data_IF_892159990793
#
_entry.id   IF_892159990793
#
_cell.length_a   1.000
_cell.length_b   1.000
_cell.length_c   1.000
_cell.angle_alpha   90.00
_cell.angle_beta   90.00
_cell.angle_gamma   90.00
#
_symmetry.space_group_name_H-M   'P 1'
#
loop_
_entity.id
_entity.type
_entity.pdbx_description
1 polymer ?
#
# COMPACT_ATOMS: atom_id res chain seq x y z
N UNK A 1 8.38 17.25 -10.24
CA UNK A 1 8.47 17.43 -8.49
C UNK A 1 7.31 16.23 -8.05
N UNK A 2 7.92 15.32 -7.28
CA UNK A 2 6.78 14.63 -6.73
C UNK A 2 6.35 14.90 -5.15
N UNK A 3 5.27 15.68 -5.75
CA UNK A 3 4.86 15.95 -4.06
C UNK A 3 4.08 15.04 -3.72
N UNK A 4 4.03 14.45 -2.34
CA UNK A 4 3.19 13.30 -1.89
C UNK A 4 1.69 13.16 -2.11
N UNK A 5 1.97 11.99 -3.47
CA UNK A 5 0.76 11.85 -4.09
C UNK A 5 -0.78 11.61 -3.45
N UNK A 6 -1.43 12.29 -3.49
CA UNK A 6 -2.92 12.97 -2.74
C UNK A 6 -3.22 11.56 -2.87
N UNK A 7 -3.68 10.87 -1.53
CA UNK A 7 -4.42 10.00 -1.03
C UNK A 7 -5.87 9.76 -1.76
N UNK A 8 -5.33 8.47 -2.32
CA UNK A 8 -6.88 8.03 -3.92
C UNK A 8 -7.27 7.33 -2.89
N UNK A 9 -7.86 8.37 -1.64
CA UNK A 9 -9.20 7.44 -0.64
C UNK A 9 -10.54 7.13 -1.82
N UNK A 10 -10.50 5.54 -2.00
CA UNK A 10 -11.90 5.36 -2.77
C UNK A 10 -12.50 5.00 -1.16
N UNK A 11 -14.36 4.73 -1.96
CA UNK A 11 -15.25 4.20 -0.83
C UNK A 11 -14.89 3.06 0.13
N UNK A 12 -13.66 2.72 -0.12
CA UNK A 12 -13.52 1.96 0.68
C UNK A 12 -12.39 1.85 1.98
N UNK A 13 -11.10 2.15 1.18
CA UNK A 13 -9.82 2.49 1.67
C UNK A 13 -9.17 3.78 1.65
N UNK A 14 -8.52 3.95 2.89
CA UNK A 14 -7.62 5.30 2.97
C UNK A 14 -6.07 4.92 2.08
N UNK A 15 -5.81 5.00 0.68
CA UNK A 15 -4.41 5.16 0.35
C UNK A 15 -3.95 5.51 0.20
N UNK A 16 -2.26 5.74 0.67
CA UNK A 16 -1.19 7.06 0.77
C UNK A 16 0.01 6.73 0.40
N UNK A 17 0.84 6.89 -0.86
CA UNK A 17 2.44 6.84 -0.90
C UNK A 17 3.47 7.85 -0.63
N UNK A 18 4.36 7.51 0.04
CA UNK A 18 5.53 8.85 0.07
C UNK A 18 6.90 8.12 -0.40
N UNK A 19 7.37 9.38 -0.77
CA UNK A 19 8.41 9.29 -1.06
C UNK A 19 9.62 10.06 -0.40
N UNK A 20 10.32 9.23 0.21
CA UNK A 20 11.70 9.55 0.84
C UNK A 20 13.01 9.33 0.04
N UNK A 21 14.43 9.57 0.72
CA UNK A 21 15.12 9.37 0.35
C UNK A 21 15.94 8.17 0.35
N UNK A 22 15.33 7.07 0.87
CA UNK A 22 15.59 5.90 0.82
C UNK A 22 14.28 4.76 0.53
N UNK A 23 13.28 5.01 0.51
CA UNK A 23 12.47 3.90 0.25
C UNK A 23 11.08 5.05 -0.47
N UNK A 24 10.42 3.96 -1.50
CA UNK A 24 9.17 4.55 -1.43
C UNK A 24 8.23 3.79 -0.49
N UNK A 25 7.27 4.22 0.16
CA UNK A 25 6.61 3.81 1.35
C UNK A 25 4.72 3.99 0.71
N UNK A 26 4.34 2.55 0.62
CA UNK A 26 2.69 2.98 0.40
C UNK A 26 1.95 2.35 1.73
N UNK A 27 0.92 2.53 2.06
CA UNK A 27 0.10 2.97 2.97
C UNK A 27 -0.95 2.59 3.21
N UNK A 28 -1.98 1.63 3.43
CA UNK A 28 -3.22 1.25 3.05
C UNK A 28 -3.97 0.82 4.24
N UNK A 29 -5.45 1.52 4.77
CA UNK A 29 -5.93 1.08 6.05
C UNK A 29 -8.00 0.98 5.33
N UNK A 30 -8.79 0.20 5.74
CA UNK A 30 -9.99 0.29 5.78
C UNK A 30 -10.23 1.46 6.05
N UNK A 31 -11.74 2.00 5.62
CA UNK A 31 -12.47 2.95 6.07
C UNK A 31 -13.33 2.76 7.39
N UNK A 32 -13.63 3.61 8.37
CA UNK A 32 -13.91 2.31 9.50
C UNK A 32 -15.21 2.07 9.37
N UNK A 33 -16.01 2.00 8.50
CA UNK A 33 -17.16 1.78 7.95
C UNK A 33 -17.16 0.44 7.22
N UNK A 34 -15.53 0.19 6.66
CA UNK A 34 -15.75 -1.00 5.97
C UNK A 34 -14.94 -1.87 6.28
N UNK A 35 -14.30 -2.08 8.01
CA UNK A 35 -13.71 -3.17 8.44
C UNK A 35 -14.51 -4.09 8.50
N UNK A 36 -15.21 -4.31 8.47
CA UNK A 36 -15.91 -5.62 8.23
C UNK A 36 -16.29 -6.71 7.05
N UNK A 37 -15.17 -5.69 5.96
CA UNK A 37 -15.53 -6.18 4.47
C UNK A 37 -13.66 -6.66 3.70
N UNK A 38 -13.08 -7.40 5.04
CA UNK A 38 -12.22 -7.40 4.70
C UNK A 38 -11.45 -7.96 3.76
N UNK A 39 -12.09 -9.03 2.77
CA UNK A 39 -11.44 -9.01 1.52
C UNK A 39 -11.66 -8.27 0.66
N UNK A 40 -12.62 -6.96 0.46
CA UNK A 40 -12.74 -6.48 -0.50
C UNK A 40 -11.38 -5.62 -0.36
N UNK A 41 -11.32 -5.02 0.99
CA UNK A 41 -10.93 -3.36 0.84
C UNK A 41 -9.50 -3.83 0.55
N UNK A 42 -8.75 -5.16 1.34
CA UNK A 42 -7.38 -5.74 1.28
C UNK A 42 -7.21 -5.52 -0.68
N UNK A 43 -8.09 -6.53 -1.30
CA UNK A 43 -7.93 -6.50 -2.48
C UNK A 43 -8.09 -5.26 -3.32
N UNK A 44 -8.12 -3.89 -2.75
CA UNK A 44 -8.11 -2.68 -3.43
C UNK A 44 -7.29 -1.85 -2.86
N UNK A 45 -6.67 -2.39 -1.59
CA UNK A 45 -5.09 -1.97 -1.56
C UNK A 45 -4.17 -2.73 -2.30
N UNK A 46 -4.17 -3.95 -2.25
CA UNK A 46 -3.37 -4.52 -3.38
C UNK A 46 -3.66 -4.11 -4.69
N UNK A 47 -4.51 -3.66 -5.62
CA UNK A 47 -4.93 -2.94 -6.35
C UNK A 47 -4.36 -1.42 -6.71
N UNK A 48 -4.07 -0.67 -5.70
CA UNK A 48 -3.80 0.25 -5.68
C UNK A 48 -2.02 0.42 -5.35
N UNK A 49 -1.46 -0.49 -4.46
CA UNK A 49 -0.42 -0.64 -4.08
C UNK A 49 0.58 -1.28 -5.41
N UNK A 50 -0.79 -2.40 -5.98
CA UNK A 50 0.54 -2.69 -7.33
C UNK A 50 0.79 -1.53 -8.52
N UNK A 51 -0.58 -0.50 -8.86
CA UNK A 51 -0.12 0.68 -9.85
C UNK A 51 0.50 1.32 -9.06
N UNK A 52 0.41 1.84 -7.84
CA UNK A 52 2.21 2.83 -7.25
C UNK A 52 3.33 2.35 -7.63
N UNK A 53 3.30 1.00 -7.75
CA UNK A 53 4.68 -0.11 -7.94
C UNK A 53 5.23 0.30 -8.77
N UNK A 54 4.28 -0.18 -10.04
CA UNK A 54 4.58 0.13 -11.07
C UNK A 54 4.64 1.10 -11.66
N UNK A 55 4.01 2.14 -11.26
CA UNK A 55 4.12 3.58 -11.87
C UNK A 55 5.49 3.68 -11.43
N UNK A 56 6.31 3.81 -10.08
CA UNK A 56 7.61 3.61 -9.56
C UNK A 56 8.59 3.16 -10.06
N UNK A 57 8.55 1.88 -10.77
CA UNK A 57 9.30 0.89 -11.00
C UNK A 57 9.59 1.38 -12.59
N UNK A 58 8.36 1.71 -13.72
CA UNK A 58 8.06 2.34 -14.45
C UNK A 58 9.31 3.44 -15.06
N UNK A 59 9.01 4.56 -13.63
CA UNK A 59 10.04 5.48 -13.55
C UNK A 59 11.29 5.30 -12.91
N UNK A 60 12.01 3.77 -12.62
CA UNK A 60 13.46 3.72 -12.70
C UNK A 60 13.26 4.48 -10.97
N UNK A 61 12.73 4.50 -9.47
CA UNK A 61 12.90 4.77 -8.99
C UNK A 61 13.45 3.50 -8.23
N UNK A 62 12.35 2.75 -7.93
CA UNK A 62 12.83 1.30 -7.75
C UNK A 62 12.57 0.48 -8.52
N UNK A 63 13.17 -1.26 -7.90
CA UNK A 63 13.28 -2.19 -8.64
C UNK A 63 11.86 -3.06 -8.68
N UNK A 64 12.05 -3.56 -9.98
CA UNK A 64 10.32 -4.07 -10.31
C UNK A 64 9.92 -5.35 -9.57
N UNK A 65 9.32 -4.85 -8.49
CA UNK A 65 8.58 -5.90 -7.67
C UNK A 65 7.51 -6.99 -7.93
N UNK A 66 8.02 -8.30 -7.92
CA UNK A 66 6.80 -9.05 -8.04
C UNK A 66 5.45 -9.53 -7.13
N UNK A 67 4.31 -9.92 -7.17
CA UNK A 67 3.72 -10.61 -6.34
C UNK A 67 2.40 -9.33 -6.02
N UNK A 68 1.62 -9.45 -4.75
CA UNK A 68 0.80 -8.60 -4.08
C UNK A 68 1.13 -7.40 -3.92
N UNK A 69 1.44 -6.76 -3.83
CA UNK A 69 1.63 -4.82 -3.20
C UNK A 69 1.99 -5.02 -2.01
N UNK A 70 1.10 -5.37 -0.78
CA UNK A 70 0.99 -6.09 0.38
C UNK A 70 1.71 -7.27 0.94
N UNK A 71 1.96 -8.41 0.25
CA UNK A 71 2.41 -9.56 0.33
C UNK A 71 1.80 -10.31 1.40
N UNK A 72 2.49 -11.01 2.34
CA UNK A 72 1.92 -11.62 3.54
C UNK A 72 0.79 -10.39 4.52
N UNK A 73 1.18 -9.20 4.65
CA UNK A 73 0.16 -8.51 5.10
C UNK A 73 -0.94 -8.54 4.87
N UNK A 74 -1.42 -8.22 3.56
CA UNK A 74 -2.78 -8.50 3.17
C UNK A 74 -3.40 -9.84 3.20
N UNK A 75 -2.63 -11.10 3.42
CA UNK A 75 -3.17 -12.57 3.73
C UNK A 75 -3.14 -12.27 5.53
N UNK A 76 -2.38 -11.84 6.04
CA UNK A 76 -2.39 -11.51 8.00
C UNK A 76 -4.06 -11.09 7.93
N UNK A 77 -4.40 -9.46 7.61
CA UNK A 77 -5.25 -8.77 7.33
C UNK A 77 -6.68 -9.60 7.19
N UNK A 78 -6.58 -10.10 6.22
CA UNK A 78 -7.82 -11.38 5.91
C UNK A 78 -8.23 -12.09 6.77
N UNK A 79 -7.12 -12.48 7.97
CA UNK A 79 -7.26 -13.71 9.09
C UNK A 79 -7.94 -12.84 10.37
N UNK A 80 -7.79 -11.56 10.76
CA UNK A 80 -8.29 -11.01 11.11
C UNK A 80 -9.53 -10.95 12.12
N UNK A 81 -9.68 -11.18 13.33
CA UNK A 81 -10.94 -11.48 13.91
C UNK A 81 -11.65 -9.70 13.94
N UNK A 82 -12.96 -10.25 13.68
CA UNK A 82 -13.47 -8.67 13.60
C UNK A 82 -13.43 -7.89 14.52
N UNK A 83 -13.01 -8.43 16.11
CA UNK A 83 -12.97 -7.10 17.07
C UNK A 83 -11.52 -6.59 16.73
N UNK A 84 -10.84 -6.32 15.31
CA UNK A 84 -9.50 -6.26 15.66
C UNK A 84 -9.90 -4.69 14.91
N UNK A 85 -8.94 -3.66 15.73
CA UNK A 85 -8.88 -2.18 15.89
C UNK A 85 -8.46 -1.92 14.36
N UNK A 86 -8.87 -0.36 13.73
CA UNK A 86 -8.21 0.03 12.53
C UNK A 86 -6.91 0.04 12.30
N UNK A 87 -5.79 0.57 13.75
CA UNK A 87 -4.55 0.30 13.49
C UNK A 87 -4.07 -0.94 13.00
N UNK A 88 -4.50 -2.52 13.74
CA UNK A 88 -3.85 -3.76 13.43
C UNK A 88 -4.69 -3.84 12.39
N UNK A 89 -5.50 -3.26 11.32
CA UNK A 89 -5.89 -3.22 10.04
C UNK A 89 -5.32 -2.39 9.04
N UNK A 90 -4.09 -1.64 9.44
CA UNK A 90 -3.30 -0.93 8.61
C UNK A 90 -2.65 -1.42 7.46
N UNK A 91 -2.07 -1.42 6.94
CA UNK A 91 -1.21 -2.01 6.06
C UNK A 91 0.01 -1.20 5.23
N UNK A 92 1.22 -1.05 5.78
CA UNK A 92 2.39 -0.12 5.10
C UNK A 92 4.07 -1.34 4.95
N UNK A 93 4.05 -0.65 3.83
CA UNK A 93 5.68 -1.60 2.84
C UNK A 93 6.72 -0.51 2.46
N UNK A 94 7.84 -0.55 2.83
CA UNK A 94 8.78 -0.04 2.41
C UNK A 94 9.39 -0.47 0.89
N UNK A 95 9.46 0.32 0.29
CA UNK A 95 10.12 -0.37 -0.98
C UNK A 95 11.54 0.10 -0.95
N UNK A 96 12.65 -0.25 -1.18
CA UNK A 96 14.13 0.33 -1.33
C UNK A 96 13.93 1.07 -2.65
N UNK A 97 14.92 2.54 -2.81
CA UNK A 97 15.22 3.03 -4.49
C UNK A 97 16.05 2.36 -4.56
N UNK A 98 16.04 2.03 -6.35
CA UNK A 98 17.70 2.11 -6.66
C UNK A 98 18.57 3.00 -6.57
N UNK A 99 19.68 2.88 -5.79
CA UNK A 99 20.47 3.42 -5.36
C UNK A 99 21.20 3.91 -7.18
N UNK A 100 20.98 4.86 -7.19
CA UNK A 100 22.01 5.49 -8.50
C UNK A 100 23.80 5.61 -8.15
N UNK A 101 23.68 4.50 -8.90
CA UNK A 101 25.15 4.10 -9.09
C UNK A 101 25.43 5.30 -10.11
N UNK A 102 26.09 6.62 -9.06
CA UNK A 102 27.06 7.64 -9.71
C UNK A 102 28.43 6.80 -10.21
#
# INVERSE_FOLDING_TARGET
>A
MWASQEQSATDLVEFSTSLSDKALTIECKPRSQEIGRADEWVDQCNALGRTALDEAAASGKIAPVAGPAFGMASEFIKQLPASASMSERAMSRDIPLVSKSS
#
